data_IF_221898398176
#
_entry.id   IF_221898398176
#
_cell.length_a   1.000
_cell.length_b   1.000
_cell.length_c   1.000
_cell.angle_alpha   90.00
_cell.angle_beta   90.00
_cell.angle_gamma   90.00
#
_symmetry.space_group_name_H-M   'P 1'
#
loop_
_entity.id
_entity.type
_entity.pdbx_description
1 polymer ?
#
# COMPACT_ATOMS: atom_id res chain seq x y z
N UNK A 1 6.04 22.33 16.28
CA UNK A 1 6.77 20.73 16.52
C UNK A 1 6.00 20.10 17.03
N UNK A 2 5.53 18.95 16.36
CA UNK A 2 4.42 18.02 16.74
C UNK A 2 5.00 17.00 17.40
N UNK A 3 4.56 16.61 18.67
CA UNK A 3 4.85 15.90 19.70
C UNK A 3 4.64 14.57 18.74
N UNK A 4 5.56 13.98 18.41
CA UNK A 4 6.09 12.47 18.06
C UNK A 4 5.62 11.34 18.99
N UNK A 5 4.96 11.50 19.45
CA UNK A 5 4.37 10.28 20.56
C UNK A 5 5.19 9.13 19.73
N UNK A 6 6.39 8.63 19.68
CA UNK A 6 6.95 7.54 19.40
C UNK A 6 6.03 6.41 19.82
N UNK A 7 5.05 6.04 18.41
CA UNK A 7 4.37 4.91 18.38
C UNK A 7 5.37 3.68 18.21
N UNK A 8 5.48 3.13 19.36
CA UNK A 8 6.11 1.61 19.39
C UNK A 8 5.89 0.83 18.64
N UNK A 9 5.44 0.77 17.56
CA UNK A 9 5.25 -0.33 17.01
C UNK A 9 6.06 -1.69 17.25
N UNK A 10 4.96 -2.41 17.55
CA UNK A 10 5.79 -3.40 18.34
C UNK A 10 6.98 -4.37 17.23
N UNK A 11 7.72 -4.89 17.81
CA UNK A 11 9.07 -5.49 17.10
C UNK A 11 9.04 -6.88 16.61
N UNK A 12 7.31 -7.65 17.07
CA UNK A 12 7.00 -8.53 16.89
C UNK A 12 6.12 -8.43 15.13
N UNK A 13 5.95 -6.67 15.16
CA UNK A 13 4.70 -6.70 14.03
C UNK A 13 5.84 -6.23 12.50
N UNK A 14 7.11 -5.70 13.11
CA UNK A 14 8.30 -5.58 12.32
C UNK A 14 8.76 -7.32 12.14
N UNK A 15 8.87 -7.57 12.94
CA UNK A 15 9.77 -9.02 12.27
C UNK A 15 8.35 -10.16 11.64
N UNK A 16 7.64 -9.72 11.87
CA UNK A 16 6.56 -10.86 11.34
C UNK A 16 6.63 -10.34 9.80
N UNK A 17 6.06 -8.86 9.85
CA UNK A 17 6.07 -8.50 7.86
C UNK A 17 6.91 -8.42 7.48
N UNK A 18 8.43 -8.09 8.17
CA UNK A 18 9.15 -8.28 7.65
C UNK A 18 10.32 -9.36 7.21
N UNK A 19 9.61 -10.84 7.00
CA UNK A 19 9.72 -11.93 6.75
C UNK A 19 9.89 -11.79 4.97
N UNK A 20 9.06 -10.95 4.71
CA UNK A 20 8.53 -10.77 3.11
C UNK A 20 9.00 -9.60 3.23
N UNK A 21 10.12 -10.42 2.05
CA UNK A 21 10.61 -8.60 1.00
C UNK A 21 10.20 -7.42 -0.02
N UNK A 22 8.68 -7.80 0.79
CA UNK A 22 7.65 -6.63 0.10
C UNK A 22 7.78 -5.46 0.57
N UNK A 23 7.31 -3.90 0.11
CA UNK A 23 7.22 -3.02 0.47
C UNK A 23 5.93 -2.45 1.21
N UNK A 24 5.81 -2.25 2.91
CA UNK A 24 5.14 -2.11 3.82
C UNK A 24 4.97 -0.55 4.21
N UNK A 25 4.07 0.20 4.88
CA UNK A 25 4.56 1.11 5.79
C UNK A 25 3.10 1.01 7.01
N UNK A 26 2.94 1.18 7.65
CA UNK A 26 2.42 1.71 8.93
C UNK A 26 1.96 2.89 9.12
N UNK A 27 0.63 3.48 9.08
CA UNK A 27 0.24 4.57 9.27
C UNK A 27 -0.95 4.71 10.52
N UNK A 28 -0.92 6.05 10.85
CA UNK A 28 -2.35 6.19 12.06
C UNK A 28 -3.32 6.20 11.39
N UNK A 29 -4.37 6.50 12.13
CA UNK A 29 -5.44 6.60 11.76
C UNK A 29 -6.06 7.91 10.91
N UNK A 30 -5.25 9.04 11.03
CA UNK A 30 -5.82 9.99 10.23
C UNK A 30 -4.54 9.58 8.99
N UNK A 31 -4.03 8.69 8.51
CA UNK A 31 -3.23 8.43 7.60
C UNK A 31 -1.72 9.03 7.56
N UNK A 32 -1.42 9.41 8.59
CA UNK A 32 -0.17 9.51 8.69
C UNK A 32 0.76 8.65 8.56
N UNK A 33 2.02 8.56 7.96
CA UNK A 33 3.19 7.08 8.13
C UNK A 33 3.69 7.40 9.76
N UNK A 34 3.55 6.05 10.20
CA UNK A 34 4.30 6.18 11.38
C UNK A 34 5.87 5.52 11.60
N UNK A 35 5.77 4.63 10.34
CA UNK A 35 7.10 3.69 9.38
C UNK A 35 7.04 3.37 8.47
N UNK A 36 7.95 3.24 7.66
CA UNK A 36 7.85 2.46 6.75
C UNK A 36 9.18 1.52 6.20
N UNK A 37 9.23 -0.01 6.30
CA UNK A 37 10.24 -0.61 5.59
C UNK A 37 11.19 -0.13 5.13
N UNK A 38 12.59 -0.46 4.60
CA UNK A 38 13.87 0.22 4.23
C UNK A 38 13.42 -0.47 2.53
N UNK A 39 12.36 -1.29 2.35
CA UNK A 39 11.92 -1.63 0.95
C UNK A 39 11.01 -0.92 0.63
N UNK A 40 10.14 -0.30 1.22
CA UNK A 40 9.69 1.05 0.82
C UNK A 40 10.46 2.24 0.29
N UNK A 41 11.61 2.62 1.35
CA UNK A 41 12.34 3.32 1.03
C UNK A 41 12.86 3.09 -0.69
N UNK A 42 13.63 2.00 -0.74
CA UNK A 42 14.85 1.69 -1.78
C UNK A 42 13.53 1.80 -3.49
N UNK A 43 12.39 1.33 -3.05
CA UNK A 43 11.53 0.74 -4.11
C UNK A 43 11.55 2.45 -5.00
N UNK A 44 11.54 3.17 -4.50
CA UNK A 44 11.53 4.39 -5.36
C UNK A 44 12.67 6.00 -5.58
N UNK A 45 13.74 5.20 -5.77
CA UNK A 45 15.13 6.54 -5.48
C UNK A 45 14.99 7.30 -4.43
N UNK A 46 14.12 7.15 -3.20
CA UNK A 46 14.41 8.00 -2.77
C UNK A 46 15.76 8.44 -1.74
N UNK A 47 15.93 9.30 -1.06
CA UNK A 47 17.72 8.99 -0.39
C UNK A 47 17.34 8.44 0.88
N UNK A 48 18.82 7.41 0.90
CA UNK A 48 18.59 6.76 2.22
C UNK A 48 18.01 7.55 4.00
N UNK A 49 18.25 8.88 3.72
CA UNK A 49 17.70 9.85 4.65
C UNK A 49 16.28 10.28 4.60
N UNK A 50 15.45 9.68 3.70
CA UNK A 50 14.22 9.78 3.09
C UNK A 50 13.66 9.24 4.95
N UNK A 51 12.76 9.96 5.17
CA UNK A 51 11.60 9.53 6.16
C UNK A 51 10.50 9.37 5.88
N UNK A 52 9.40 8.66 6.20
CA UNK A 52 8.78 8.82 6.06
C UNK A 52 7.57 8.95 7.17
N UNK A 53 8.17 9.00 8.54
CA UNK A 53 7.30 9.38 9.36
C UNK A 53 6.77 10.80 9.73
N UNK A 54 5.44 10.96 9.74
CA UNK A 54 5.15 12.33 9.92
C UNK A 54 4.37 12.66 8.62
N UNK A 55 4.73 12.14 7.79
CA UNK A 55 4.34 12.65 6.40
C UNK A 55 2.71 11.99 6.40
N UNK A 56 1.92 12.91 5.55
CA UNK A 56 0.50 12.74 5.25
C UNK A 56 0.35 12.26 3.69
N UNK A 57 -0.79 11.52 3.16
CA UNK A 57 -0.58 11.02 1.71
C UNK A 57 -0.83 11.84 0.93
N UNK A 58 -1.27 13.47 0.69
CA UNK A 58 -1.11 14.57 0.37
C UNK A 58 0.33 15.40 0.24
N UNK A 59 0.73 15.02 1.46
CA UNK A 59 2.26 15.59 1.31
C UNK A 59 3.57 14.72 0.48
N UNK A 60 2.99 13.66 -0.03
CA UNK A 60 3.92 12.75 -0.40
C UNK A 60 3.19 12.28 -1.98
N UNK A 61 4.16 12.33 -2.53
CA UNK A 61 4.00 12.15 -4.38
C UNK A 61 3.20 11.45 -4.52
N UNK A 62 2.16 11.29 -5.27
CA UNK A 62 1.51 10.52 -5.88
C UNK A 62 1.70 9.17 -6.18
N UNK A 63 3.29 9.17 -6.35
CA UNK A 63 3.93 7.83 -7.13
C UNK A 63 4.07 7.01 -5.86
N UNK A 64 4.24 7.32 -4.62
CA UNK A 64 4.32 7.01 -3.16
C UNK A 64 3.09 6.45 -2.72
N UNK A 65 1.81 6.75 -2.83
CA UNK A 65 0.33 6.91 -2.57
C UNK A 65 0.39 5.23 -3.47
N UNK A 66 0.26 3.94 -2.59
CA UNK A 66 -0.43 3.12 -3.07
C UNK A 66 -1.85 3.34 -3.43
N UNK A 67 -2.26 4.07 -4.46
CA UNK A 67 -3.62 4.64 -5.03
C UNK A 67 -3.86 3.26 -5.62
N UNK A 68 -4.86 2.49 -5.00
CA UNK A 68 -5.65 1.48 -5.75
C UNK A 68 -5.99 2.21 -6.84
N UNK A 69 -5.47 2.05 -8.41
CA UNK A 69 -5.76 3.28 -9.32
C UNK A 69 -7.03 3.34 -9.71
N UNK A 70 -7.13 4.48 -9.03
CA UNK A 70 -8.66 4.92 -8.67
C UNK A 70 -8.73 6.23 -10.05
N UNK A 71 -9.65 5.78 -10.91
CA UNK A 71 -9.82 6.58 -12.39
C UNK A 71 -9.15 5.76 -13.44
N UNK A 72 -8.60 5.08 -13.62
CA UNK A 72 -7.80 4.50 -14.98
C UNK A 72 -8.71 3.17 -15.09
N UNK A 73 -9.14 3.05 -14.15
CA UNK A 73 -10.03 1.63 -14.74
C UNK A 73 -11.29 2.06 -14.16
N UNK A 74 -12.57 1.57 -15.30
CA UNK A 74 -14.00 1.64 -14.71
C UNK A 74 -14.15 0.24 -13.42
N UNK A 75 -15.72 0.54 -13.70
CA UNK A 75 -15.97 -0.74 -11.97
C UNK A 75 -16.02 -2.06 -12.67
N UNK A 76 -15.90 -2.28 -14.10
CA UNK A 76 -16.19 -3.31 -14.60
C UNK A 76 -14.32 -4.36 -15.04
N UNK A 77 -13.76 -2.79 -15.31
CA UNK A 77 -12.35 -3.32 -15.39
C UNK A 77 -11.85 -3.76 -14.02
N UNK A 78 -11.98 -2.89 -12.97
CA UNK A 78 -11.95 -3.48 -11.62
C UNK A 78 -11.76 -5.20 -11.45
N UNK A 79 -13.46 -4.98 -11.48
CA UNK A 79 -13.93 -6.36 -11.42
C UNK A 79 -12.93 -7.94 -11.95
N UNK A 80 -13.04 -7.23 -13.34
CA UNK A 80 -11.71 -8.40 -13.84
C UNK A 80 -10.10 -8.06 -13.09
N UNK A 81 -9.78 -7.41 -13.06
CA UNK A 81 -8.38 -7.19 -12.67
C UNK A 81 -8.66 -8.25 -10.85
N UNK A 82 -9.33 -7.63 -10.41
CA UNK A 82 -9.80 -8.44 -8.73
C UNK A 82 -9.88 -9.69 -9.14
N UNK A 83 -11.22 -10.53 -10.24
CA UNK A 83 -10.93 -11.74 -10.26
C UNK A 83 -10.07 -12.76 -10.57
N UNK A 84 -9.09 -11.66 -11.47
CA UNK A 84 -7.62 -12.49 -12.44
C UNK A 84 -6.29 -12.69 -11.10
N UNK A 85 -6.74 -11.75 -10.47
CA UNK A 85 -5.73 -11.95 -8.69
C UNK A 85 -6.55 -13.06 -8.26
N UNK A 86 -7.19 -13.12 -7.76
CA UNK A 86 -7.98 -14.24 -7.14
C UNK A 86 -7.99 -15.59 -8.23
N UNK A 87 -7.10 -15.86 -8.87
CA UNK A 87 -6.52 -17.19 -9.86
C UNK A 87 -7.59 -17.42 -10.86
N UNK A 88 -9.02 -16.94 -10.44
CA UNK A 88 -9.60 -17.37 -11.71
C UNK A 88 -9.29 -17.67 -12.94
N UNK A 89 -9.91 -18.31 -13.72
CA UNK A 89 -9.64 -18.79 -14.96
C UNK A 89 -10.38 -17.98 -15.83
N UNK A 90 -10.16 -17.39 -16.85
CA UNK A 90 -10.70 -16.10 -18.04
C UNK A 90 -12.46 -17.02 -18.18
N UNK A 91 -12.55 -18.48 -18.49
CA UNK A 91 -14.09 -18.59 -18.64
C UNK A 91 -15.43 -18.40 -17.42
N UNK A 92 -14.34 -18.61 -16.08
CA UNK A 92 -15.23 -18.81 -14.50
C UNK A 92 -15.17 -17.26 -14.30
N UNK A 93 -14.37 -16.14 -15.03
CA UNK A 93 -14.08 -14.68 -14.81
C UNK A 93 -15.73 -14.27 -15.69
N UNK A 94 -15.73 -14.54 -17.13
CA UNK A 94 -16.75 -14.20 -17.64
C UNK A 94 -18.33 -14.80 -17.61
N UNK A 95 -18.14 -15.70 -16.75
CA UNK A 95 -19.48 -16.45 -15.93
C UNK A 95 -19.85 -15.43 -15.05
N UNK A 96 -19.15 -14.99 -14.03
CA UNK A 96 -19.58 -14.34 -12.98
C UNK A 96 -20.00 -12.80 -13.48
N UNK A 97 -19.41 -11.88 -14.25
CA UNK A 97 -18.93 -10.78 -14.58
C UNK A 97 -20.60 -10.64 -15.81
N UNK A 98 -21.35 -12.27 -16.33
CA UNK A 98 -22.60 -12.15 -16.80
C UNK A 98 -23.45 -11.90 -16.16
N UNK A 99 -23.30 -12.39 -15.02
CA UNK A 99 -24.71 -12.56 -14.09
C UNK A 99 -24.84 -12.17 -12.79
N UNK A 100 -24.07 -10.36 -12.93
CA UNK A 100 -23.91 -9.29 -12.27
C UNK A 100 -24.71 -8.38 -13.30
#
# INVERSE_FOLDING_TARGET
MKDINQVTISSQIVNTMGINNDPWGVKDKNSCFIYGNLVLKSLKNFSDSFDFEGLYDDELPSSILFQPPIGIFTEREWDIIFLFLQKYKRKQIGIILSSQ
#
